data_IF_717567453520
#
_entry.id   IF_717567453520
#
_cell.length_a   1.000
_cell.length_b   1.000
_cell.length_c   1.000
_cell.angle_alpha   90.00
_cell.angle_beta   90.00
_cell.angle_gamma   90.00
#
_symmetry.space_group_name_H-M   'P 1'
#
loop_
_entity.id
_entity.type
_entity.pdbx_description
1 polymer ?
#
# COMPACT_ATOMS: atom_id res chain seq x y z
N UNK A 1 4.12 13.71 -11.17
CA UNK A 1 3.85 13.17 -12.73
C UNK A 1 4.42 12.01 -13.13
N UNK A 2 3.21 11.17 -13.63
CA UNK A 2 3.51 9.42 -13.65
C UNK A 2 4.27 9.82 -14.50
N UNK A 3 5.87 8.71 -14.82
CA UNK A 3 6.69 8.35 -16.46
C UNK A 3 6.64 6.89 -16.60
N UNK A 4 7.32 7.08 -18.09
CA UNK A 4 7.18 5.86 -18.92
C UNK A 4 8.21 5.61 -19.03
N UNK A 5 8.89 4.57 -19.74
CA UNK A 5 9.84 4.09 -20.90
C UNK A 5 9.45 3.73 -22.13
N UNK A 6 9.52 4.25 -23.04
CA UNK A 6 9.33 3.16 -24.51
C UNK A 6 10.22 2.07 -24.38
N UNK A 7 10.43 0.70 -24.91
CA UNK A 7 11.45 0.00 -25.10
C UNK A 7 10.77 -1.07 -26.19
N UNK A 8 12.13 -1.58 -26.43
CA UNK A 8 12.12 -2.67 -27.51
C UNK A 8 11.39 -3.74 -27.19
N UNK A 9 10.83 -4.80 -27.63
CA UNK A 9 10.16 -5.88 -26.70
C UNK A 9 10.26 -6.94 -28.26
N UNK A 10 10.91 -8.23 -28.30
CA UNK A 10 10.63 -9.40 -28.62
C UNK A 10 9.76 -10.09 -28.31
N UNK A 11 8.32 -10.99 -29.07
CA UNK A 11 7.79 -11.45 -28.94
C UNK A 11 8.03 -12.59 -28.37
N UNK A 12 7.77 -13.18 -27.20
CA UNK A 12 8.36 -14.97 -26.72
C UNK A 12 7.45 -15.41 -28.20
N UNK A 13 6.43 -15.53 -28.42
CA UNK A 13 5.78 -16.85 -29.25
C UNK A 13 5.66 -16.43 -30.98
N UNK A 14 6.04 -15.20 -31.21
CA UNK A 14 6.14 -15.17 -32.61
C UNK A 14 7.32 -14.74 -33.21
N UNK A 15 8.32 -13.89 -32.39
CA UNK A 15 9.66 -13.58 -32.76
C UNK A 15 9.27 -12.00 -33.52
N UNK A 16 8.09 -11.02 -33.00
CA UNK A 16 7.93 -9.90 -33.16
C UNK A 16 8.39 -9.09 -32.60
N UNK A 17 9.16 -8.39 -33.14
CA UNK A 17 9.94 -7.22 -32.67
C UNK A 17 9.20 -5.75 -32.68
N UNK A 18 8.62 -5.05 -31.52
CA UNK A 18 7.81 -4.07 -31.26
C UNK A 18 8.26 -3.22 -30.36
N UNK A 19 7.84 -1.82 -29.65
CA UNK A 19 8.17 -1.21 -29.24
C UNK A 19 6.35 -1.46 -28.34
N UNK A 20 7.06 -1.05 -26.95
CA UNK A 20 6.55 -0.96 -25.91
C UNK A 20 6.42 0.33 -24.97
N UNK A 21 5.35 0.20 -24.03
CA UNK A 21 5.26 1.47 -23.30
C UNK A 21 5.31 1.06 -21.93
N UNK A 22 6.42 0.80 -20.82
CA UNK A 22 6.28 0.90 -19.92
C UNK A 22 6.38 1.47 -18.23
N UNK A 23 5.11 1.71 -17.76
CA UNK A 23 5.71 2.83 -17.03
C UNK A 23 6.35 2.37 -15.97
N UNK A 24 6.92 3.10 -15.03
CA UNK A 24 8.14 3.44 -13.97
C UNK A 24 8.03 4.07 -12.52
N UNK A 25 6.98 5.48 -13.12
CA UNK A 25 6.31 5.84 -12.05
C UNK A 25 5.08 5.88 -12.52
N UNK A 26 4.45 5.95 -10.90
CA UNK A 26 2.53 6.20 -10.76
C UNK A 26 2.24 7.74 -9.88
N UNK A 27 1.65 8.39 -9.89
CA UNK A 27 1.54 9.48 -9.28
C UNK A 27 -0.21 9.69 -8.83
N UNK A 28 -0.70 8.90 -8.19
CA UNK A 28 -1.84 8.22 -7.96
C UNK A 28 -2.97 9.69 -7.65
N UNK A 29 -2.28 11.00 -7.32
CA UNK A 29 -3.31 11.94 -6.68
C UNK A 29 -3.44 12.76 -9.07
N UNK A 30 -2.30 12.71 -9.30
CA UNK A 30 -2.20 13.61 -10.72
C UNK A 30 -2.47 12.33 -11.96
N UNK A 31 -2.72 11.23 -11.79
CA UNK A 31 -3.36 10.04 -12.64
C UNK A 31 -3.78 9.06 -12.01
N UNK A 32 -5.32 9.54 -11.54
CA UNK A 32 -6.38 8.50 -11.24
C UNK A 32 -6.23 7.13 -11.71
N UNK A 33 -6.85 7.57 -13.14
CA UNK A 33 -6.98 6.34 -14.09
C UNK A 33 -5.68 5.10 -14.65
N UNK A 34 -4.33 6.44 -14.03
CA UNK A 34 -3.27 5.21 -14.04
C UNK A 34 -2.90 4.18 -12.68
N UNK A 35 -3.67 4.68 -11.50
CA UNK A 35 -3.49 4.05 -10.28
C UNK A 35 -5.05 3.19 -10.62
N UNK A 36 -6.26 3.26 -10.99
CA UNK A 36 -7.31 2.13 -11.80
C UNK A 36 -6.01 0.75 -12.71
N UNK A 37 -5.85 1.19 -12.87
CA UNK A 37 -4.94 0.19 -14.12
C UNK A 37 -4.20 -0.36 -13.43
N UNK A 38 -3.29 -0.13 -12.49
CA UNK A 38 -2.20 -0.45 -11.65
C UNK A 38 -3.26 -1.58 -10.27
N UNK A 39 -4.11 -1.01 -9.92
CA UNK A 39 -4.83 -1.71 -9.40
C UNK A 39 -6.05 -3.04 -9.67
N UNK A 40 -6.07 -2.99 -10.87
CA UNK A 40 -6.78 -3.77 -11.91
C UNK A 40 -5.80 -4.80 -12.18
N UNK A 41 -4.20 -4.58 -11.79
CA UNK A 41 -3.27 -5.58 -12.51
C UNK A 41 -2.59 -5.52 -14.20
N UNK A 42 -3.47 -4.58 -14.25
CA UNK A 42 -2.81 -4.11 -16.03
C UNK A 42 -2.19 -3.15 -15.89
N UNK A 43 -1.00 -2.56 -15.33
CA UNK A 43 -0.05 -1.91 -15.42
C UNK A 43 0.98 -3.14 -16.03
N UNK A 44 1.83 -2.04 -17.25
CA UNK A 44 2.94 -3.37 -18.07
C UNK A 44 2.08 -4.19 -18.44
N UNK A 45 0.89 -4.53 -18.86
CA UNK A 45 0.49 -5.35 -19.84
C UNK A 45 0.63 -5.19 -21.05
N UNK A 46 1.56 -5.88 -21.49
CA UNK A 46 1.86 -5.90 -23.24
C UNK A 46 1.07 -6.45 -24.00
N UNK A 47 0.89 -6.30 -25.12
CA UNK A 47 0.13 -7.18 -26.70
C UNK A 47 0.60 -6.58 -27.36
N UNK A 48 0.92 -7.69 -28.27
CA UNK A 48 2.01 -8.21 -28.79
C UNK A 48 0.96 -7.67 -30.60
N UNK A 49 1.60 -6.84 -31.71
CA UNK A 49 0.70 -6.51 -32.71
C UNK A 49 0.00 -7.76 -33.16
N UNK A 50 1.44 -8.67 -33.59
CA UNK A 50 1.03 -9.42 -34.62
C UNK A 50 0.43 -10.73 -34.16
N UNK A 51 0.50 -11.25 -33.19
CA UNK A 51 -0.13 -12.41 -32.36
C UNK A 51 -0.68 -12.27 -31.28
N UNK A 52 -1.09 -10.88 -31.07
CA UNK A 52 -2.53 -10.67 -29.97
C UNK A 52 -1.73 -11.59 -28.33
N UNK A 53 -0.61 -11.64 -28.32
CA UNK A 53 -0.34 -12.74 -27.18
C UNK A 53 0.21 -11.43 -26.29
N UNK A 54 -0.57 -11.63 -24.94
CA UNK A 54 -0.38 -10.46 -23.94
C UNK A 54 1.08 -11.13 -22.95
N UNK A 55 1.47 -10.47 -22.26
CA UNK A 55 2.64 -10.59 -21.11
C UNK A 55 2.99 -9.81 -20.63
N UNK A 56 3.61 -9.82 -19.39
CA UNK A 56 3.62 -8.96 -18.19
C UNK A 56 4.96 -8.14 -18.67
N UNK A 57 5.56 -7.11 -18.67
CA UNK A 57 6.52 -6.60 -18.70
C UNK A 57 7.17 -6.24 -17.31
N UNK A 58 8.11 -6.72 -16.32
CA UNK A 58 8.40 -6.61 -15.30
C UNK A 58 9.30 -5.70 -14.88
N UNK A 59 8.95 -4.68 -14.59
CA UNK A 59 9.62 -3.17 -14.25
C UNK A 59 9.65 -2.87 -13.15
N UNK A 60 10.69 -2.27 -12.43
CA UNK A 60 10.83 -1.07 -11.40
C UNK A 60 9.84 -0.62 -11.45
N UNK A 61 8.62 0.19 -10.56
CA UNK A 61 7.67 0.79 -10.63
C UNK A 61 8.08 1.77 -9.17
N UNK A 62 7.90 3.06 -9.38
CA UNK A 62 7.62 3.93 -8.10
C UNK A 62 6.12 4.46 -7.92
N UNK A 63 5.71 4.03 -7.35
CA UNK A 63 4.53 4.38 -6.67
C UNK A 63 4.47 5.68 -5.46
N UNK A 64 2.73 6.75 -5.92
CA UNK A 64 3.18 7.92 -4.70
C UNK A 64 1.64 7.94 -4.74
N UNK A 65 1.25 8.11 -3.32
CA UNK A 65 0.00 8.13 -2.92
C UNK A 65 0.38 8.80 -1.64
N UNK A 66 0.28 10.75 -1.89
CA UNK A 66 -0.13 11.65 -1.02
C UNK A 66 -0.89 11.50 0.24
N UNK A 67 -1.75 11.19 -0.42
CA UNK A 67 -3.50 10.96 0.62
C UNK A 67 -3.50 9.71 0.98
N UNK A 68 -2.61 8.63 0.83
CA UNK A 68 -2.60 6.91 1.55
C UNK A 68 -1.02 7.40 2.14
N UNK A 69 -0.84 8.41 2.00
CA UNK A 69 0.90 8.85 2.76
C UNK A 69 1.78 7.31 2.77
N UNK A 70 1.75 6.98 1.24
CA UNK A 70 2.44 6.02 0.57
C UNK A 70 3.63 6.28 -0.53
N UNK A 71 4.28 5.61 -0.19
CA UNK A 71 5.48 5.61 -1.61
C UNK A 71 6.04 4.44 -1.59
N UNK A 72 5.70 3.89 -2.76
CA UNK A 72 6.02 2.47 -2.76
C UNK A 72 7.62 2.36 -4.01
N UNK A 73 8.28 1.66 -3.22
CA UNK A 73 9.39 0.99 -4.51
C UNK A 73 9.13 -0.63 -4.75
N UNK A 74 8.51 -0.73 -6.03
CA UNK A 74 7.91 -2.26 -6.23
C UNK A 74 9.13 -2.88 -7.43
N UNK A 75 9.97 -3.60 -6.87
CA UNK A 75 10.80 -3.66 -7.92
C UNK A 75 10.76 -5.28 -8.11
N UNK A 76 10.54 -5.76 -9.25
CA UNK A 76 11.04 -7.45 -10.16
C UNK A 76 10.42 -8.69 -8.85
N UNK A 77 10.22 -9.47 -8.82
CA UNK A 77 10.15 -10.34 -7.93
C UNK A 77 11.83 -11.23 -7.95
N UNK A 78 12.39 -11.19 -9.10
CA UNK A 78 13.77 -11.99 -9.44
C UNK A 78 15.07 -10.83 -8.61
N UNK A 79 14.58 -9.41 -8.40
CA UNK A 79 15.49 -8.77 -7.52
C UNK A 79 15.25 -8.92 -6.03
N UNK A 80 14.43 -10.11 -5.46
CA UNK A 80 14.22 -10.02 -3.92
C UNK A 80 15.49 -10.38 -3.59
N UNK A 81 16.34 -11.66 -4.19
CA UNK A 81 17.74 -12.08 -3.71
C UNK A 81 18.62 -10.54 -3.19
N UNK A 82 18.31 -9.41 -4.04
CA UNK A 82 19.27 -7.91 -3.80
C UNK A 82 18.33 -7.50 -2.01
N UNK A 83 17.34 -7.68 -1.78
CA UNK A 83 16.80 -6.61 -0.65
C UNK A 83 17.73 -5.80 0.13
N UNK A 84 18.28 -6.52 0.97
CA UNK A 84 19.16 -5.62 1.78
C UNK A 84 19.71 -4.18 1.06
N UNK A 85 20.63 -4.09 0.08
CA UNK A 85 20.96 -3.59 -0.96
C UNK A 85 20.26 -2.35 -2.14
N UNK A 86 18.78 -2.61 -2.05
CA UNK A 86 17.56 -2.45 -2.35
C UNK A 86 16.96 -1.36 -1.59
N UNK A 87 16.54 -2.09 -0.24
CA UNK A 87 16.44 -1.00 0.63
C UNK A 87 17.29 -0.04 1.35
N UNK A 88 18.76 -0.34 1.27
CA UNK A 88 19.95 0.79 1.41
C UNK A 88 19.69 1.93 0.09
N UNK A 89 19.19 1.18 -1.03
CA UNK A 89 19.74 2.49 -1.81
C UNK A 89 18.26 2.79 -1.92
N UNK A 90 17.29 2.42 -1.72
CA UNK A 90 15.73 3.13 -1.48
C UNK A 90 15.57 4.24 -0.40
N UNK A 91 16.40 3.80 0.69
CA UNK A 91 16.61 4.74 2.19
C UNK A 91 17.28 6.27 1.44
N UNK A 92 18.50 5.72 0.67
CA UNK A 92 19.34 6.72 0.38
C UNK A 92 18.40 7.72 -0.64
N UNK A 93 18.46 7.22 -1.79
CA UNK A 93 17.19 8.11 -2.90
C UNK A 93 16.14 8.87 -1.80
N UNK A 94 15.58 8.31 -0.82
CA UNK A 94 14.32 8.94 -0.65
C UNK A 94 14.65 10.10 0.09
N UNK A 95 15.95 9.76 1.04
CA UNK A 95 16.93 10.94 1.60
C UNK A 95 16.88 12.28 0.96
N UNK A 96 17.75 11.62 -0.59
CA UNK A 96 18.41 12.61 -1.27
C UNK A 96 17.52 13.83 -1.70
N UNK A 97 16.09 12.92 -2.01
CA UNK A 97 14.81 13.50 -2.39
C UNK A 97 14.36 14.77 -1.57
N UNK A 98 14.48 14.27 -0.31
CA UNK A 98 13.72 15.06 0.82
C UNK A 98 14.73 16.31 1.09
N UNK A 99 15.54 16.19 0.65
CA UNK A 99 16.05 17.18 0.60
C UNK A 99 16.29 18.66 -0.37
N UNK A 100 15.64 18.02 -1.33
CA UNK A 100 14.86 19.48 -2.30
C UNK A 100 13.77 19.67 -2.14
N UNK A 101 13.24 19.24 -1.43
CA UNK A 101 11.79 19.68 -1.30
C UNK A 101 11.86 21.01 -0.04
N UNK A 102 10.87 21.92 0.03
CA UNK A 102 10.99 22.85 0.87
C UNK A 102 10.14 22.15 2.08
N UNK A 103 10.32 22.58 3.31
CA UNK A 103 10.14 22.24 4.73
C UNK A 103 8.53 21.53 4.78
N UNK A 104 7.92 22.30 4.18
CA UNK A 104 6.41 21.82 4.09
C UNK A 104 6.21 20.56 2.99
N UNK A 105 7.00 20.53 2.41
CA UNK A 105 6.56 19.21 1.37
C UNK A 105 7.17 17.93 1.74
N UNK A 106 8.04 18.36 2.51
CA UNK A 106 8.62 17.21 2.94
C UNK A 106 7.90 15.93 3.99
N UNK A 107 8.37 14.88 3.19
CA UNK A 107 7.37 13.55 3.25
C UNK A 107 7.79 13.09 4.97
N UNK A 108 7.10 13.26 6.34
CA UNK A 108 7.33 12.49 7.12
C UNK A 108 7.06 11.12 7.56
N UNK A 109 6.87 10.25 6.68
CA UNK A 109 6.52 8.71 6.40
C UNK A 109 7.63 7.95 5.40
N UNK A 110 8.37 6.84 5.87
CA UNK A 110 9.47 6.11 4.91
C UNK A 110 8.33 5.54 4.03
N UNK A 111 9.20 5.32 3.11
CA UNK A 111 9.08 4.48 1.74
C UNK A 111 8.80 2.99 2.07
N UNK A 112 8.22 2.38 1.39
CA UNK A 112 8.01 0.52 1.56
C UNK A 112 8.74 0.02 0.23
N UNK A 113 9.25 -0.64 0.27
CA UNK A 113 10.09 -2.15 -0.57
C UNK A 113 8.86 -3.38 -0.71
N UNK A 114 8.61 -3.63 -2.13
CA UNK A 114 7.46 -4.52 -2.20
C UNK A 114 8.61 -5.24 -3.65
N UNK A 115 8.63 -6.72 -3.59
CA UNK A 115 8.99 -7.47 -4.92
C UNK A 115 7.64 -7.97 -5.37
N UNK A 116 7.60 -7.57 -6.71
CA UNK A 116 5.89 -7.99 -7.59
C UNK A 116 4.65 -7.40 -7.86
N UNK A 117 4.23 -6.63 -8.80
CA UNK A 117 3.55 -5.99 -8.77
C UNK A 117 1.76 -6.11 -8.09
N UNK A 118 1.94 -7.34 -8.23
CA UNK A 118 0.89 -8.34 -7.53
C UNK A 118 1.10 -8.27 -5.81
N UNK A 119 2.09 -8.19 -6.00
CA UNK A 119 2.39 -8.10 -4.16
C UNK A 119 2.17 -6.91 -3.51
N UNK A 120 2.20 -6.01 -4.10
CA UNK A 120 1.52 -4.66 -4.13
C UNK A 120 0.23 -4.41 -4.33
N UNK A 121 -0.30 -4.74 -6.15
CA UNK A 121 -2.06 -4.78 -5.63
C UNK A 121 -2.95 -5.52 -4.79
N UNK A 122 -2.20 -6.68 -4.41
CA UNK A 122 -2.83 -7.55 -2.67
C UNK A 122 -2.66 -6.59 -1.46
N UNK A 123 -1.81 -6.17 -1.50
CA UNK A 123 -1.31 -4.91 -0.19
C UNK A 123 -2.74 -3.98 0.03
N UNK A 124 -2.59 -3.50 -1.51
CA UNK A 124 -3.43 -2.41 -1.36
C UNK A 124 -4.98 -2.60 -1.37
N UNK A 125 -5.37 -3.54 -2.26
CA UNK A 125 -6.92 -4.44 -1.75
C UNK A 125 -7.21 -4.29 -0.09
N UNK A 126 -6.23 -4.79 0.28
CA UNK A 126 -6.29 -5.17 1.86
C UNK A 126 -6.13 -3.79 2.61
N UNK A 127 -6.05 -2.69 2.21
CA UNK A 127 -5.96 -1.10 2.77
C UNK A 127 -7.19 -0.36 2.69
N UNK A 128 -7.63 -0.95 1.31
CA UNK A 128 -8.99 -0.79 0.97
C UNK A 128 -9.93 -1.10 1.76
N UNK A 129 -9.94 -2.58 2.20
CA UNK A 129 -10.85 -3.40 3.13
C UNK A 129 -10.66 -2.87 4.49
N UNK A 130 -9.36 -2.73 4.88
CA UNK A 130 -9.02 -1.95 6.30
C UNK A 130 -9.95 -0.41 6.25
N UNK A 131 -9.92 0.52 5.23
CA UNK A 131 -10.36 1.55 5.15
C UNK A 131 -11.72 1.33 5.24
N UNK A 132 -12.75 0.53 4.72
CA UNK A 132 -14.37 0.23 4.55
C UNK A 132 -14.20 -0.17 6.01
N UNK A 133 -13.72 -1.24 6.73
CA UNK A 133 -13.92 -1.50 8.40
C UNK A 133 -13.71 -0.13 8.74
N UNK A 134 -12.49 0.43 9.26
CA UNK A 134 -12.52 1.54 10.04
C UNK A 134 -13.59 3.00 9.98
N UNK A 135 -13.91 2.63 8.36
CA UNK A 135 -15.31 3.71 8.57
C UNK A 135 -16.60 3.11 8.89
N UNK A 136 -17.02 1.88 9.16
CA UNK A 136 -17.90 0.87 9.94
C UNK A 136 -17.82 1.66 11.07
N UNK A 137 -16.58 0.95 11.90
CA UNK A 137 -16.22 1.13 12.54
C UNK A 137 -16.71 3.02 13.37
N UNK A 138 -16.09 4.01 12.74
CA UNK A 138 -16.19 5.18 13.19
C UNK A 138 -17.67 5.31 13.54
N UNK A 139 -18.73 5.02 12.68
CA UNK A 139 -20.18 5.10 12.32
C UNK A 139 -20.28 5.03 13.87
N UNK A 140 -20.28 3.32 14.15
CA UNK A 140 -20.61 2.82 15.16
C UNK A 140 -20.53 3.15 16.92
N UNK A 141 -18.53 3.70 16.95
CA UNK A 141 -18.49 4.50 17.80
C UNK A 141 -18.86 5.61 18.25
N UNK A 142 -18.95 6.55 16.98
CA UNK A 142 -19.81 8.25 17.33
C UNK A 142 -21.26 7.67 17.54
N UNK A 143 -22.54 6.41 17.36
CA UNK A 143 -23.68 6.17 17.59
C UNK A 143 -23.83 5.97 19.08
N UNK A 144 -22.83 4.94 19.70
CA UNK A 144 -22.57 4.49 20.68
C UNK A 144 -22.23 4.79 21.56
N UNK A 145 -21.52 5.95 21.19
CA UNK A 145 -20.81 6.50 22.15
C UNK A 145 -19.28 6.31 22.68
N UNK A 146 -18.78 5.52 21.82
CA UNK A 146 -17.14 4.82 22.35
C UNK A 146 -16.20 5.39 21.95
N UNK A 147 -15.39 5.80 22.69
CA UNK A 147 -14.53 6.70 22.43
C UNK A 147 -13.58 6.01 21.27
N UNK A 148 -13.16 6.79 20.56
CA UNK A 148 -12.14 6.21 19.85
C UNK A 148 -11.02 7.43 19.37
N UNK A 149 -10.01 7.26 18.61
CA UNK A 149 -9.45 7.84 17.89
C UNK A 149 -8.65 7.07 16.90
N UNK A 150 -8.17 8.25 15.80
CA UNK A 150 -7.59 7.93 14.28
C UNK A 150 -6.28 7.94 14.25
N UNK A 151 -5.58 7.22 13.44
CA UNK A 151 -4.37 7.10 13.29
C UNK A 151 -4.11 7.67 11.56
N UNK A 152 -2.70 7.91 11.54
CA UNK A 152 -2.58 8.50 9.80
C UNK A 152 -2.42 7.53 9.15
N UNK A 153 -2.47 7.09 7.86
CA UNK A 153 -2.32 5.91 6.97
C UNK A 153 -1.00 5.24 6.94
N UNK A 154 -0.27 6.42 7.44
CA UNK A 154 1.25 5.68 7.64
C UNK A 154 1.35 4.83 9.05
N UNK A 155 0.80 5.68 9.54
CA UNK A 155 0.96 4.87 10.83
C UNK A 155 0.19 3.53 11.17
N UNK A 156 -1.35 3.45 10.58
CA UNK A 156 -1.44 2.50 10.27
C UNK A 156 -1.54 1.14 9.68
N UNK A 157 -0.71 1.46 8.69
CA UNK A 157 0.19 0.86 7.62
C UNK A 157 1.40 0.06 8.74
N UNK A 158 1.73 0.95 9.24
CA UNK A 158 3.37 0.66 9.83
C UNK A 158 2.94 -0.68 11.43
N UNK A 159 1.86 -0.01 12.22
CA UNK A 159 1.29 -0.97 12.71
C UNK A 159 0.64 -2.57 12.72
N UNK A 160 0.08 -2.15 11.10
CA UNK A 160 -0.61 -3.89 10.47
C UNK A 160 -2.07 -3.53 10.89
N UNK A 161 -2.92 -2.07 11.33
CA UNK A 161 -4.14 -2.30 11.94
C UNK A 161 -4.84 -1.19 11.16
N UNK A 162 -5.89 -1.09 11.32
CA UNK A 162 -7.31 -0.20 11.19
C UNK A 162 -6.78 1.49 11.42
N UNK A 163 -7.00 2.76 10.76
CA UNK A 163 -7.62 3.75 11.33
C UNK A 163 -7.79 4.41 12.33
N UNK A 164 -9.11 3.75 12.68
CA UNK A 164 -9.93 3.77 13.53
C UNK A 164 -9.75 2.82 14.12
N UNK A 165 -9.36 3.17 15.50
CA UNK A 165 -9.17 2.77 16.93
C UNK A 165 -9.88 3.00 18.18
N UNK A 166 -10.97 1.68 18.11
CA UNK A 166 -11.63 2.26 19.84
C UNK A 166 -10.56 2.38 20.58
N UNK A 167 -11.18 3.24 21.66
CA UNK A 167 -10.46 3.26 23.05
C UNK A 167 -9.77 4.46 22.93
N UNK A 168 -8.95 4.76 24.29
CA UNK A 168 -8.15 6.07 24.50
C UNK A 168 -6.83 5.75 23.77
N UNK A 169 -5.99 6.69 23.01
CA UNK A 169 -4.75 6.52 22.49
C UNK A 169 -3.92 6.59 23.83
N UNK A 170 -3.07 5.25 23.86
CA UNK A 170 -1.57 4.73 24.84
C UNK A 170 -2.50 4.35 25.90
N UNK A 171 -3.65 4.08 26.04
CA UNK A 171 -4.12 3.07 27.40
C UNK A 171 -4.37 1.66 26.30
N UNK A 172 -3.54 0.82 26.33
CA UNK A 172 -3.93 -0.91 25.81
C UNK A 172 -5.20 -1.82 25.72
N UNK A 173 -5.50 -1.14 27.18
CA UNK A 173 -6.91 -1.76 27.89
C UNK A 173 -8.24 -1.46 27.52
N UNK A 174 -8.12 0.03 27.37
CA UNK A 174 -8.89 0.98 26.78
C UNK A 174 -9.20 0.34 25.50
N UNK A 175 -8.41 0.24 24.60
CA UNK A 175 -8.69 0.01 23.58
C UNK A 175 -8.76 -1.32 23.09
N UNK A 176 -8.34 -2.68 24.45
CA UNK A 176 -9.45 -3.43 23.98
C UNK A 176 -10.75 -3.87 24.15
N UNK A 177 -10.74 -3.22 25.51
CA UNK A 177 -12.20 -3.16 25.64
C UNK A 177 -13.26 -2.41 24.68
N UNK A 178 -12.82 -1.28 24.12
CA UNK A 178 -13.85 -0.86 23.02
C UNK A 178 -13.39 -1.69 21.35
N UNK A 179 -12.78 -1.93 21.12
CA UNK A 179 -12.77 -3.37 20.19
C UNK A 179 -13.72 -4.54 20.41
N UNK A 180 -13.67 -4.94 21.87
CA UNK A 180 -14.86 -6.31 22.15
C UNK A 180 -16.24 -5.54 21.96
N UNK A 181 -16.74 -3.93 22.58
CA UNK A 181 -18.00 -3.42 22.92
C UNK A 181 -18.52 -3.08 21.20
N UNK A 182 -17.29 -3.05 20.30
CA UNK A 182 -17.13 -2.88 18.76
C UNK A 182 -17.83 -4.43 18.23
N UNK A 183 -16.69 -5.10 18.29
CA UNK A 183 -17.79 -6.56 17.95
C UNK A 183 -18.62 -7.52 18.41
N UNK A 184 -19.26 -6.88 19.31
CA UNK A 184 -20.43 -7.41 20.25
C UNK A 184 -21.76 -6.71 19.52
N UNK A 185 -21.32 -5.76 18.83
CA UNK A 185 -22.30 -4.79 17.77
C UNK A 185 -21.69 -5.12 16.43
N UNK A 186 -21.09 -5.34 16.02
CA UNK A 186 -21.06 -5.77 14.47
C UNK A 186 -19.83 -7.30 14.63
N UNK A 187 -19.93 -8.01 14.74
CA UNK A 187 -18.77 -9.30 14.54
C UNK A 187 -18.25 -9.19 13.45
N UNK A 188 -18.70 -9.25 11.70
CA UNK A 188 -17.94 -8.65 11.00
C UNK A 188 -16.44 -8.22 10.75
N UNK A 189 -16.37 -7.46 11.65
CA UNK A 189 -15.15 -6.66 11.49
C UNK A 189 -14.16 -7.30 11.55
N UNK A 190 -13.39 -7.97 11.00
CA UNK A 190 -12.37 -8.80 11.11
C UNK A 190 -11.04 -8.64 11.18
N UNK A 191 -10.91 -7.27 10.84
CA UNK A 191 -8.76 -6.78 11.27
C UNK A 191 -9.78 -6.06 12.77
N UNK A 192 -10.50 -5.85 13.31
CA UNK A 192 -10.36 -5.46 14.86
C UNK A 192 -10.51 -6.68 15.58
N UNK A 193 -10.84 -8.06 15.21
CA UNK A 193 -10.65 -9.40 15.66
C UNK A 193 -9.12 -9.74 15.64
N UNK A 194 -8.42 -9.34 14.37
CA UNK A 194 -7.14 -9.71 14.38
C UNK A 194 -6.04 -9.34 15.50
N UNK A 195 -6.89 -7.94 15.55
CA UNK A 195 -6.09 -6.66 16.47
C UNK A 195 -6.35 -6.91 18.09
N UNK A 196 -7.25 -7.60 18.17
CA UNK A 196 -7.89 -7.93 19.56
C UNK A 196 -6.73 -9.16 19.86
N UNK A 197 -6.74 -10.36 19.00
CA UNK A 197 -6.00 -11.68 19.51
C UNK A 197 -4.57 -10.86 19.28
N UNK A 198 -3.86 -10.01 18.70
CA UNK A 198 -2.70 -9.44 18.55
C UNK A 198 -2.27 -8.29 20.15
N UNK A 199 -3.03 -7.73 20.72
CA UNK A 199 -3.02 -7.23 21.97
C UNK A 199 -3.19 -7.76 23.50
N UNK A 200 -4.00 -8.66 23.10
CA UNK A 200 -4.05 -9.97 24.16
C UNK A 200 -2.78 -10.76 23.96
N UNK A 201 -2.01 -11.45 23.05
CA UNK A 201 -1.06 -11.80 22.72
C UNK A 201 0.10 -10.93 23.65
N UNK A 202 -0.12 -9.56 23.37
CA UNK A 202 1.37 -8.86 23.65
C UNK A 202 0.91 -8.45 25.16
N UNK A 203 0.05 -8.10 25.50
CA UNK A 203 -0.70 -8.51 27.13
C UNK A 203 -0.18 -9.49 28.32
N UNK A 204 0.27 -10.98 27.41
CA UNK A 204 0.67 -11.95 28.23
C UNK A 204 2.15 -12.11 28.54
N UNK A 205 2.76 -10.90 27.60
CA UNK A 205 4.25 -10.99 27.67
C UNK A 205 4.55 -10.57 28.51
N UNK A 206 4.16 -9.25 29.60
CA UNK A 206 4.16 -8.29 30.17
C UNK A 206 3.79 -8.87 31.86
#
# INVERSE_FOLDING_TARGET
MSAFNEIDITCPVCGEEFQGMVWTAVHAKEDPALKDILLGGELNLLMCPKCSHVAYQDSFVLYQDSAAELIAYIYPPAQRLDEEFLRKTMLLNFHEAQKLYEAKDKKDYEPILIFGLATFVEMMHEEESRAEQSQIAEAICKEKGIPYFVLRPSEARRLATTRVCPGVKGDSASVLKGIRDLLAINPALDFYRKLAVSLEESSKLV
#
